data_IF_164718606665
#
_entry.id   IF_164718606665
#
_cell.length_a   1.000
_cell.length_b   1.000
_cell.length_c   1.000
_cell.angle_alpha   90.00
_cell.angle_beta   90.00
_cell.angle_gamma   90.00
#
_symmetry.space_group_name_H-M   'P 1'
#
loop_
_entity.id
_entity.type
_entity.pdbx_description
1 polymer ?
#
# COMPACT_ATOMS: atom_id res chain seq x y z
N UNK A 1 18.67 19.69 4.50
CA UNK A 1 17.84 18.65 5.09
C UNK A 1 16.21 19.72 5.81
N UNK A 2 15.51 19.44 4.95
CA UNK A 2 13.98 20.22 4.51
C UNK A 2 13.24 19.87 5.68
N UNK A 3 12.36 21.43 6.03
CA UNK A 3 11.95 21.39 7.43
C UNK A 3 10.51 20.90 7.32
N UNK A 4 10.19 19.79 6.35
CA UNK A 4 8.75 19.03 5.80
C UNK A 4 8.44 18.32 7.03
N UNK A 5 8.89 17.75 7.64
CA UNK A 5 7.87 16.78 8.79
C UNK A 5 8.03 17.54 9.64
N UNK A 6 7.76 18.20 10.86
CA UNK A 6 7.20 18.14 11.99
C UNK A 6 6.27 16.93 12.59
N UNK A 7 7.40 15.85 12.83
CA UNK A 7 5.88 14.65 13.47
C UNK A 7 5.37 14.76 14.98
N UNK A 8 4.38 15.80 14.25
CA UNK A 8 2.84 15.88 15.48
C UNK A 8 2.47 14.20 15.48
N UNK A 9 2.06 14.58 16.77
CA UNK A 9 1.49 13.22 17.13
C UNK A 9 0.18 13.27 16.87
N UNK A 10 -0.63 14.32 16.53
CA UNK A 10 -1.85 14.80 15.78
C UNK A 10 -1.91 14.46 14.63
N UNK A 11 -0.94 14.09 14.11
CA UNK A 11 -0.75 13.63 12.18
C UNK A 11 -0.38 12.30 11.91
N UNK A 12 -0.05 11.55 13.24
CA UNK A 12 0.14 10.04 13.14
C UNK A 12 -1.11 9.24 12.44
N UNK A 13 -1.12 8.96 11.11
CA UNK A 13 -2.42 7.64 10.59
C UNK A 13 -2.02 6.61 11.43
N UNK A 14 -0.67 5.60 10.96
CA UNK A 14 -0.66 4.48 11.93
C UNK A 14 0.23 4.33 13.02
N UNK A 15 0.00 3.98 13.62
CA UNK A 15 1.22 3.34 14.93
C UNK A 15 1.18 1.86 15.26
N UNK A 16 2.47 1.76 14.99
CA UNK A 16 2.71 -0.45 15.53
C UNK A 16 3.57 -0.17 16.48
N UNK A 17 3.07 -0.72 18.05
CA UNK A 17 3.37 -1.28 19.06
C UNK A 17 3.99 -2.61 19.33
N UNK A 18 5.17 -2.94 20.07
CA UNK A 18 5.48 -4.51 20.50
C UNK A 18 4.73 -5.26 19.57
N UNK A 19 4.59 -5.15 18.23
CA UNK A 19 4.23 -6.30 17.69
C UNK A 19 4.71 -7.36 17.17
N UNK A 20 4.01 -8.32 17.78
CA UNK A 20 5.13 -9.85 17.91
C UNK A 20 3.65 -10.81 16.55
N UNK A 21 4.59 -11.48 15.82
CA UNK A 21 3.64 -12.17 14.99
C UNK A 21 4.85 -14.07 15.24
N UNK A 22 3.59 -14.85 14.94
CA UNK A 22 4.12 -16.03 14.94
C UNK A 22 3.72 -17.07 13.83
N UNK A 23 3.65 -18.06 13.02
CA UNK A 23 3.71 -19.02 12.32
C UNK A 23 3.07 -20.70 12.85
N UNK A 24 2.73 -20.97 12.76
CA UNK A 24 2.75 -22.98 13.50
C UNK A 24 3.20 -23.34 11.89
N UNK A 25 4.09 -23.99 12.26
CA UNK A 25 4.68 -25.08 10.77
C UNK A 25 4.19 -26.22 11.50
N UNK A 26 4.34 -27.19 10.45
CA UNK A 26 5.10 -29.02 10.58
C UNK A 26 6.26 -28.92 11.84
N UNK A 27 7.48 -28.13 12.03
CA UNK A 27 8.26 -27.97 12.50
C UNK A 27 8.38 -27.59 13.61
N UNK A 28 7.11 -26.45 14.05
CA UNK A 28 6.88 -25.98 15.45
C UNK A 28 6.97 -24.63 15.01
N UNK A 29 6.87 -23.31 16.10
CA UNK A 29 6.51 -22.51 16.00
C UNK A 29 7.56 -21.34 15.91
N UNK A 30 7.35 -20.53 14.71
CA UNK A 30 8.31 -19.72 13.61
C UNK A 30 8.02 -18.22 14.11
N UNK A 31 9.00 -17.40 15.06
CA UNK A 31 8.41 -16.07 15.49
C UNK A 31 8.80 -15.45 14.43
N UNK A 32 8.02 -14.88 13.53
CA UNK A 32 8.27 -13.94 12.11
C UNK A 32 8.29 -12.43 12.79
N UNK A 33 7.66 -11.89 13.80
CA UNK A 33 7.74 -10.71 13.96
C UNK A 33 8.37 -10.53 15.29
N UNK A 34 8.92 -9.96 16.13
CA UNK A 34 9.69 -9.92 17.28
C UNK A 34 9.95 -8.42 18.06
N UNK A 35 8.31 -7.53 18.24
CA UNK A 35 8.11 -6.61 19.00
C UNK A 35 8.74 -5.49 18.21
N UNK A 36 8.49 -5.08 16.70
CA UNK A 36 8.54 -3.77 16.06
C UNK A 36 8.08 -2.86 16.29
N UNK A 37 8.04 -1.88 16.25
CA UNK A 37 7.53 -0.40 16.85
C UNK A 37 7.97 0.60 15.49
N UNK A 38 7.00 1.20 15.32
CA UNK A 38 7.45 2.16 13.83
C UNK A 38 5.84 3.36 13.74
N UNK A 39 5.76 4.45 13.27
CA UNK A 39 5.24 5.05 13.13
C UNK A 39 5.23 5.97 12.28
N UNK A 40 3.72 5.72 10.50
CA UNK A 40 3.19 6.65 9.94
C UNK A 40 2.67 7.75 10.29
N UNK A 41 3.19 9.18 9.70
CA UNK A 41 2.43 10.57 9.89
C UNK A 41 1.91 10.47 8.56
N UNK A 42 0.68 11.59 8.10
CA UNK A 42 0.48 11.97 7.10
C UNK A 42 1.07 12.55 6.01
N UNK A 43 1.24 12.49 4.70
CA UNK A 43 1.61 12.71 4.08
C UNK A 43 3.21 11.59 4.10
N UNK A 44 3.75 11.41 4.73
CA UNK A 44 4.84 10.43 5.23
C UNK A 44 5.44 9.53 4.22
N UNK A 45 6.18 9.04 3.99
CA UNK A 45 6.97 8.06 3.33
C UNK A 45 7.91 7.15 4.39
N UNK A 46 7.24 6.27 4.88
CA UNK A 46 7.96 5.00 5.86
C UNK A 46 8.97 3.94 4.60
N UNK A 47 9.81 3.98 4.71
CA UNK A 47 10.50 2.89 4.01
C UNK A 47 11.00 1.77 4.86
N UNK A 48 10.53 0.44 4.67
CA UNK A 48 10.58 -0.65 5.67
C UNK A 48 11.76 -1.79 4.46
N UNK A 49 13.34 -1.68 5.34
CA UNK A 49 14.05 -2.24 4.19
C UNK A 49 14.66 -3.59 4.86
N UNK A 50 15.56 -4.36 4.23
CA UNK A 50 15.97 -5.85 5.31
C UNK A 50 15.49 -6.84 3.82
N UNK A 51 16.67 -7.71 4.37
CA UNK A 51 16.68 -9.03 3.64
C UNK A 51 15.48 -9.55 3.25
N UNK A 52 15.54 -10.73 1.86
CA UNK A 52 14.36 -11.74 2.12
C UNK A 52 13.77 -12.64 3.47
N UNK A 53 12.70 -12.46 3.72
CA UNK A 53 12.48 -13.14 4.85
C UNK A 53 12.51 -12.35 6.46
N UNK A 54 13.28 -11.02 6.44
CA UNK A 54 12.92 -10.41 7.82
C UNK A 54 11.74 -10.01 8.53
N UNK A 55 11.08 -10.58 7.42
CA UNK A 55 9.16 -9.81 8.32
C UNK A 55 8.49 -8.99 7.73
N UNK A 56 9.11 -8.58 6.64
CA UNK A 56 8.61 -7.00 5.75
C UNK A 56 7.18 -7.05 5.25
N UNK A 57 6.88 -8.18 4.40
CA UNK A 57 5.56 -8.85 4.11
C UNK A 57 4.80 -9.10 5.12
N UNK A 58 5.32 -10.07 6.39
CA UNK A 58 4.62 -10.02 6.77
C UNK A 58 3.85 -8.62 7.76
N UNK A 59 4.34 -7.86 8.19
CA UNK A 59 3.76 -6.99 8.32
C UNK A 59 2.90 -6.36 8.02
N UNK A 60 3.19 -6.12 6.87
CA UNK A 60 2.04 -5.51 5.69
C UNK A 60 1.19 -6.41 5.84
N UNK A 61 1.02 -7.56 5.30
CA UNK A 61 0.07 -8.39 5.70
C UNK A 61 -0.64 -8.25 6.78
N UNK A 62 -0.70 -8.12 7.86
CA UNK A 62 -1.18 -8.07 9.23
C UNK A 62 -2.26 -6.84 9.07
N UNK A 63 -1.21 -5.92 8.93
CA UNK A 63 -2.39 -4.55 8.73
C UNK A 63 -3.30 -4.47 7.47
N UNK A 64 -3.28 -5.12 6.50
CA UNK A 64 -4.37 -5.31 5.22
C UNK A 64 -4.60 -6.32 5.75
N UNK A 65 -4.44 -6.88 7.10
CA UNK A 65 -6.23 -8.29 7.42
C UNK A 65 -5.82 -9.28 6.34
N UNK A 66 -5.07 -9.39 5.75
CA UNK A 66 -4.74 -10.80 4.83
C UNK A 66 -3.46 -11.53 5.46
N UNK A 67 -3.24 -11.71 6.35
CA UNK A 67 -2.19 -12.68 7.12
C UNK A 67 -2.57 -14.17 7.07
N UNK A 68 -1.71 -15.11 6.62
CA UNK A 68 -1.77 -16.39 6.83
C UNK A 68 -2.20 -17.32 7.48
N UNK A 69 -3.76 -18.08 7.41
CA UNK A 69 -3.99 -18.83 7.99
C UNK A 69 -3.60 -19.51 9.05
N UNK A 70 -2.77 -20.00 9.10
CA UNK A 70 -1.39 -20.66 10.09
C UNK A 70 -0.34 -19.21 10.91
N UNK A 71 -0.59 -18.33 10.67
CA UNK A 71 -0.31 -16.86 11.52
C UNK A 71 -1.42 -16.33 12.11
N UNK A 72 -0.67 -15.98 13.30
CA UNK A 72 -1.10 -15.68 14.89
C UNK A 72 -0.44 -13.95 15.14
N UNK A 73 -1.75 -13.06 15.49
CA UNK A 73 -0.72 -12.38 16.06
C UNK A 73 -0.69 -12.61 17.55
N UNK A 74 0.58 -12.61 18.25
CA UNK A 74 0.58 -12.84 19.77
C UNK A 74 0.27 -11.72 20.54
N UNK A 75 0.80 -11.04 20.27
CA UNK A 75 0.64 -9.52 20.90
C UNK A 75 1.27 -7.78 20.73
N UNK A 76 0.78 -7.20 21.65
CA UNK A 76 1.45 -5.64 20.40
C UNK A 76 0.05 -5.00 19.73
N UNK A 77 -0.09 -3.56 19.21
CA UNK A 77 -1.06 -3.20 18.57
C UNK A 77 -0.44 -2.61 17.45
N UNK A 78 -1.93 -2.24 16.65
CA UNK A 78 -1.43 -1.43 15.37
C UNK A 78 -2.76 -0.49 14.99
N UNK A 79 -2.80 0.53 15.62
CA UNK A 79 -3.91 1.84 16.10
C UNK A 79 -3.93 2.48 14.81
N UNK A 80 -5.09 2.71 14.08
CA UNK A 80 -5.58 3.35 12.89
C UNK A 80 -6.00 4.40 12.77
N UNK A 81 -5.39 5.58 12.84
CA UNK A 81 -6.32 6.69 13.47
C UNK A 81 -6.59 7.50 11.79
N UNK A 82 -7.93 7.39 11.32
CA UNK A 82 -8.61 8.14 10.15
C UNK A 82 -9.88 9.07 10.43
N UNK A 83 -10.25 9.74 9.49
CA UNK A 83 -11.49 10.37 9.12
C UNK A 83 -12.47 9.39 8.42
N UNK A 84 -13.43 9.07 9.28
CA UNK A 84 -15.04 8.70 8.75
C UNK A 84 -15.31 9.12 7.81
N UNK A 85 -16.23 9.08 7.39
CA UNK A 85 -17.15 9.41 5.99
C UNK A 85 -18.04 10.74 6.23
N UNK A 86 -18.55 10.76 7.85
CA UNK A 86 -19.02 12.16 8.10
C UNK A 86 -18.40 13.36 8.85
N UNK A 87 -16.62 12.92 8.72
CA UNK A 87 -15.77 13.88 8.94
C UNK A 87 -15.32 14.03 10.31
N UNK A 88 -15.75 12.88 11.09
CA UNK A 88 -15.01 12.69 12.73
C UNK A 88 -14.19 12.19 12.30
N UNK A 89 -12.65 11.94 13.27
CA UNK A 89 -11.42 11.50 13.42
C UNK A 89 -12.06 10.25 14.40
N UNK A 90 -11.41 9.13 14.11
CA UNK A 90 -11.39 7.63 14.45
C UNK A 90 -10.00 7.11 15.11
N UNK A 91 -10.14 6.29 15.66
CA UNK A 91 -8.89 5.59 15.95
C UNK A 91 -9.58 4.09 16.62
N UNK A 92 -9.13 2.93 15.58
CA UNK A 92 -9.11 1.69 15.65
C UNK A 92 -7.69 0.91 16.15
N UNK A 93 -7.95 -0.37 16.97
CA UNK A 93 -6.74 -1.24 16.78
C UNK A 93 -7.08 -2.40 16.05
N UNK A 94 -6.27 -2.15 14.80
CA UNK A 94 -6.55 -3.45 13.78
C UNK A 94 -6.44 -4.86 14.08
N UNK A 95 -5.13 -5.07 15.48
CA UNK A 95 -5.18 -6.53 15.92
C UNK A 95 -6.50 -6.71 16.84
N UNK A 96 -7.44 -5.97 17.36
CA UNK A 96 -8.92 -6.34 17.91
C UNK A 96 -9.73 -6.48 16.58
N UNK A 97 -9.37 -7.13 16.07
CA UNK A 97 -10.40 -6.87 14.61
C UNK A 97 -10.08 -8.01 14.06
N UNK A 98 -11.12 -8.72 13.41
CA UNK A 98 -10.83 -9.66 12.51
C UNK A 98 -10.49 -9.85 11.26
N UNK A 99 -9.81 -10.40 10.57
CA UNK A 99 -9.05 -9.99 9.63
C UNK A 99 -10.53 -9.78 8.25
N UNK A 100 -11.61 -10.26 8.55
CA UNK A 100 -12.45 -10.40 7.57
C UNK A 100 -12.86 -8.76 7.60
N UNK A 101 -13.50 -8.25 8.98
CA UNK A 101 -13.35 -6.84 9.23
C UNK A 101 -12.46 -5.53 8.68
N UNK A 102 -11.17 -6.04 9.00
CA UNK A 102 -10.60 -4.89 8.66
C UNK A 102 -10.31 -4.97 7.04
N UNK A 103 -10.79 -6.02 6.20
CA UNK A 103 -10.48 -6.22 4.45
C UNK A 103 -11.80 -5.26 4.33
N UNK A 104 -12.91 -5.85 4.75
CA UNK A 104 -14.45 -5.06 4.60
C UNK A 104 -14.21 -3.42 4.98
N UNK A 105 -13.90 -2.93 6.34
CA UNK A 105 -13.82 -1.48 6.34
C UNK A 105 -13.05 -0.68 5.85
N UNK A 106 -11.22 -1.60 5.77
CA UNK A 106 -10.28 -0.48 5.14
C UNK A 106 -9.73 -1.20 3.69
N UNK A 107 -9.65 -1.89 3.16
CA UNK A 107 -8.92 -2.44 2.29
C UNK A 107 -9.70 -1.85 0.96
N UNK A 108 -8.64 -1.43 -0.28
CA UNK A 108 -9.43 -1.08 -1.30
C UNK A 108 -10.14 0.47 -0.79
N UNK A 109 -10.21 1.08 0.23
CA UNK A 109 -11.15 2.67 0.28
C UNK A 109 -10.23 3.26 1.27
N UNK A 110 -9.81 2.77 2.74
CA UNK A 110 -8.58 3.33 2.94
C UNK A 110 -6.87 3.22 3.17
N UNK A 111 -6.93 1.91 2.84
CA UNK A 111 -5.72 1.22 3.00
C UNK A 111 -5.43 0.41 2.11
N UNK A 112 -4.91 0.95 0.78
CA UNK A 112 -4.40 0.09 -0.85
C UNK A 112 -2.96 -0.28 -0.96
N UNK A 113 -3.14 -1.21 -1.50
CA UNK A 113 -1.49 -1.78 -1.94
C UNK A 113 -1.23 -2.18 -3.27
N UNK A 114 -0.12 -1.73 -3.58
CA UNK A 114 0.28 -1.88 -4.38
C UNK A 114 1.64 -2.96 -4.78
N UNK A 115 1.21 -4.50 -5.25
CA UNK A 115 1.76 -5.31 -5.43
C UNK A 115 3.03 -5.43 -5.78
N UNK A 116 3.82 -6.61 -6.03
CA UNK A 116 5.72 -6.29 -6.41
C UNK A 116 5.20 -6.84 -7.89
N UNK A 117 4.16 -7.60 -8.37
CA UNK A 117 4.12 -8.23 -9.49
C UNK A 117 2.61 -8.08 -10.11
N UNK A 118 2.80 -6.81 -11.39
CA UNK A 118 1.58 -6.56 -11.91
C UNK A 118 1.14 -7.31 -13.15
N UNK A 119 1.48 -8.35 -13.35
CA UNK A 119 1.05 -9.54 -13.83
C UNK A 119 0.45 -10.62 -13.24
N UNK A 120 0.56 -10.61 -12.03
CA UNK A 120 -0.64 -11.32 -11.08
C UNK A 120 -1.49 -10.55 -10.36
N UNK A 121 -1.45 -9.67 -10.60
CA UNK A 121 -2.08 -8.45 -9.99
C UNK A 121 -3.77 -8.11 -11.04
N UNK A 122 -3.43 -8.10 -12.12
CA UNK A 122 -4.03 -7.53 -13.05
C UNK A 122 -5.39 -8.77 -13.73
N UNK A 123 -6.35 -9.13 -13.64
CA UNK A 123 -7.14 -10.11 -14.35
C UNK A 123 -6.87 -9.97 -15.72
N UNK A 124 -5.87 -11.14 -16.47
CA UNK A 124 -6.12 -11.00 -17.84
C UNK A 124 -7.06 -11.02 -18.87
N UNK A 125 -8.42 -11.53 -18.04
CA UNK A 125 -10.07 -11.34 -18.85
C UNK A 125 -10.83 -10.54 -18.97
N UNK A 126 -10.19 -9.55 -17.86
CA UNK A 126 -11.40 -7.77 -17.85
C UNK A 126 -10.47 -6.96 -18.38
N UNK A 127 -11.09 -6.10 -19.21
CA UNK A 127 -10.72 -4.81 -19.52
C UNK A 127 -10.11 -3.60 -18.64
N UNK A 128 -8.89 -2.98 -18.75
CA UNK A 128 -8.34 -2.36 -17.73
C UNK A 128 -9.49 -1.21 -17.11
N UNK A 129 -10.24 -0.72 -17.65
CA UNK A 129 -11.14 0.64 -16.79
C UNK A 129 -12.27 -0.72 -15.88
N UNK A 130 -12.66 -1.86 -16.69
CA UNK A 130 -13.59 -2.72 -15.73
C UNK A 130 -12.70 -2.62 -14.02
N UNK A 131 -11.52 -2.73 -14.24
CA UNK A 131 -10.81 -3.23 -13.32
C UNK A 131 -10.39 -2.03 -12.31
N UNK A 132 -9.85 -0.87 -12.81
CA UNK A 132 -10.17 0.29 -12.18
C UNK A 132 -10.85 0.89 -11.32
N UNK A 133 -12.50 0.57 -11.99
CA UNK A 133 -13.61 0.90 -11.36
C UNK A 133 -14.46 -0.23 -10.27
N UNK A 134 -13.81 -1.25 -10.65
CA UNK A 134 -14.22 -2.30 -9.65
C UNK A 134 -14.52 -1.62 -8.31
N UNK A 135 -12.91 -1.17 -7.57
CA UNK A 135 -13.20 -0.65 -6.18
C UNK A 135 -14.12 0.31 -5.74
N UNK A 136 -14.43 1.68 -6.79
CA UNK A 136 -14.88 2.58 -6.91
C UNK A 136 -16.62 1.89 -7.02
N UNK A 137 -17.09 1.10 -7.44
CA UNK A 137 -18.47 0.28 -7.62
C UNK A 137 -18.44 -0.88 -6.52
N UNK A 138 -17.39 -1.12 -5.22
CA UNK A 138 -17.83 -2.07 -4.66
C UNK A 138 -17.83 -0.83 -2.91
N UNK A 139 -16.90 -0.36 -2.91
CA UNK A 139 -16.58 0.52 -1.69
C UNK A 139 -17.07 2.21 -1.93
N UNK A 140 -17.73 2.87 -2.52
CA UNK A 140 -17.89 3.80 -3.15
C UNK A 140 -19.44 4.31 -3.59
N UNK A 141 -20.43 4.75 -3.23
CA UNK A 141 -21.87 4.82 -3.82
C UNK A 141 -21.79 5.59 -4.78
N UNK A 142 -21.20 4.84 -6.27
CA UNK A 142 -21.23 5.82 -7.38
C UNK A 142 -22.00 5.10 -8.24
N UNK A 143 -22.20 5.81 -9.00
CA UNK A 143 -22.86 5.55 -10.90
C UNK A 143 -22.11 4.89 -11.38
N UNK A 144 -21.82 4.34 -12.29
CA UNK A 144 -21.03 3.36 -13.24
C UNK A 144 -20.65 4.63 -14.15
N UNK A 145 -21.30 5.56 -14.77
CA UNK A 145 -21.01 6.71 -15.28
C UNK A 145 -19.91 7.54 -14.62
N UNK A 146 -20.24 7.84 -13.36
CA UNK A 146 -19.00 8.35 -12.66
C UNK A 146 -17.98 7.95 -12.44
N UNK A 147 -17.95 6.55 -11.89
CA UNK A 147 -17.05 5.15 -11.78
C UNK A 147 -16.01 5.34 -13.07
N UNK A 148 -16.51 5.17 -14.87
CA UNK A 148 -16.59 5.56 -15.67
C UNK A 148 -15.23 6.42 -16.09
N UNK A 149 -15.99 8.30 -15.87
CA UNK A 149 -15.40 9.14 -15.39
C UNK A 149 -14.37 9.27 -14.97
N UNK A 150 -13.80 9.36 -13.85
CA UNK A 150 -12.99 9.00 -12.50
C UNK A 150 -11.85 8.24 -13.11
N UNK A 151 -12.42 6.96 -13.66
CA UNK A 151 -11.49 5.97 -14.30
C UNK A 151 -10.37 6.38 -15.37
N UNK A 152 -11.00 7.38 -16.43
CA UNK A 152 -10.29 7.81 -17.43
C UNK A 152 -9.66 9.19 -16.95
N UNK A 153 -9.38 9.69 -16.11
CA UNK A 153 -8.78 10.58 -15.02
C UNK A 153 -7.71 10.23 -14.32
N UNK A 154 -8.49 8.98 -13.45
CA UNK A 154 -6.74 8.14 -12.88
C UNK A 154 -6.09 8.45 -14.06
N UNK A 155 -6.70 7.52 -15.16
CA UNK A 155 -5.59 6.80 -16.05
C UNK A 155 -4.70 8.25 -16.64
N UNK A 156 -5.36 9.08 -17.30
CA UNK A 156 -4.37 10.10 -17.36
C UNK A 156 -3.13 10.31 -16.00
N UNK A 157 -3.84 10.94 -14.53
CA UNK A 157 -3.43 11.24 -13.63
C UNK A 157 -2.10 10.21 -13.08
N UNK A 158 -2.31 8.88 -13.69
CA UNK A 158 -1.16 7.90 -13.79
C UNK A 158 -0.28 8.05 -14.92
N UNK A 159 -0.73 8.87 -16.09
CA UNK A 159 0.38 8.84 -16.97
C UNK A 159 0.07 7.64 -17.87
N UNK A 160 -1.09 7.82 -18.39
CA UNK A 160 -1.64 6.61 -19.44
C UNK A 160 -1.92 7.68 -20.38
N UNK A 161 -1.40 7.94 -21.70
CA UNK A 161 -1.71 8.18 -22.89
C UNK A 161 -2.66 7.68 -23.41
N UNK A 162 -4.14 8.78 -24.12
CA UNK A 162 -4.86 8.27 -24.49
C UNK A 162 -6.27 7.37 -23.81
N UNK A 163 -6.56 7.85 -21.97
CA UNK A 163 -7.11 7.26 -21.56
C UNK A 163 -8.47 6.20 -21.48
N UNK A 164 -9.14 7.36 -22.72
CA UNK A 164 -10.67 6.15 -23.68
C UNK A 164 -10.13 5.59 -24.60
N UNK A 165 -9.18 5.57 -24.89
CA UNK A 165 -8.66 4.01 -25.48
C UNK A 165 -8.18 2.57 -25.09
N UNK A 166 -7.62 3.46 -23.70
CA UNK A 166 -6.40 2.29 -22.87
C UNK A 166 -7.90 1.69 -21.90
N UNK A 167 -8.59 2.25 -21.12
CA UNK A 167 -10.11 1.96 -20.86
C UNK A 167 -10.81 0.76 -21.37
N UNK A 168 -10.41 0.22 -22.81
CA UNK A 168 -11.25 -0.63 -23.35
C UNK A 168 -9.96 -1.75 -23.46
N UNK A 169 -8.75 -1.93 -23.09
CA UNK A 169 -7.92 -2.66 -23.52
C UNK A 169 -7.87 -3.85 -22.01
N UNK A 170 -7.15 -4.53 -23.03
CA UNK A 170 -6.66 -6.16 -21.85
C UNK A 170 -5.38 -5.54 -21.45
N UNK A 171 -5.31 -6.03 -20.50
CA UNK A 171 -3.94 -6.14 -19.24
C UNK A 171 -2.71 -6.50 -20.70
N UNK A 172 -3.22 -7.89 -21.30
CA UNK A 172 -1.70 -8.37 -22.64
C UNK A 172 -1.88 -7.20 -23.40
N UNK A 173 -2.61 -6.18 -23.62
CA UNK A 173 -1.91 -5.10 -24.98
C UNK A 173 -1.39 -3.95 -24.19
N UNK A 174 -0.84 -4.15 -23.40
CA UNK A 174 0.10 -2.82 -22.27
C UNK A 174 1.43 -3.00 -21.74
N UNK A 175 2.09 -2.58 -22.16
CA UNK A 175 3.46 -2.50 -21.72
C UNK A 175 3.69 -2.97 -19.75
N UNK A 176 4.79 -3.61 -19.72
CA UNK A 176 5.01 -3.81 -18.04
C UNK A 176 5.24 -2.28 -17.45
N UNK A 177 5.48 -1.56 -17.84
CA UNK A 177 5.32 0.09 -16.94
C UNK A 177 3.80 0.51 -17.15
N UNK A 178 3.07 0.42 -18.48
CA UNK A 178 2.08 0.77 -18.33
C UNK A 178 0.81 0.12 -17.50
N UNK A 179 1.39 -1.19 -17.72
CA UNK A 179 0.08 -2.53 -15.80
C UNK A 179 0.77 -2.46 -15.17
N UNK A 180 2.10 -1.78 -14.46
CA UNK A 180 2.35 -1.42 -13.01
C UNK A 180 1.58 0.56 -12.60
N UNK A 181 1.36 1.64 -14.26
CA UNK A 181 0.66 2.10 -13.58
C UNK A 181 -0.79 2.06 -13.82
N UNK A 182 -1.50 1.19 -14.08
CA UNK A 182 -2.61 0.60 -14.00
C UNK A 182 -3.26 0.36 -12.97
N UNK A 183 -2.24 -0.98 -12.21
CA UNK A 183 -2.01 -1.49 -10.80
C UNK A 183 -2.23 0.17 -9.53
N UNK A 184 -1.09 0.92 -9.90
CA UNK A 184 -1.09 1.96 -8.59
C UNK A 184 -2.83 3.08 -9.14
N UNK A 185 -3.29 3.07 -10.51
CA UNK A 185 -4.68 3.48 -10.41
C UNK A 185 -5.29 2.86 -9.90
N UNK A 186 -5.44 1.45 -9.50
CA UNK A 186 -6.63 0.62 -9.00
C UNK A 186 -6.43 1.41 -7.79
N UNK A 187 -5.07 0.98 -6.97
CA UNK A 187 -5.16 1.14 -5.45
C UNK A 187 -5.60 2.56 -5.31
N UNK A 188 -5.53 3.69 -5.82
CA UNK A 188 -6.02 5.17 -6.12
C UNK A 188 -7.60 5.46 -6.21
N UNK A 189 -8.02 4.39 -6.71
CA UNK A 189 -9.54 4.24 -7.19
C UNK A 189 -10.43 5.28 -5.95
N UNK A 190 -10.04 5.07 -4.88
CA UNK A 190 -11.02 5.38 -3.48
C UNK A 190 -10.28 6.09 -3.18
N UNK A 191 -8.97 7.05 -3.59
CA UNK A 191 -8.80 8.07 -2.30
C UNK A 191 -8.26 7.49 -1.52
N UNK A 192 -6.86 6.21 -0.92
CA UNK A 192 -6.99 5.97 0.26
C UNK A 192 -6.23 7.02 0.99
N UNK A 193 -5.94 6.81 2.64
CA UNK A 193 -5.24 7.42 3.22
C UNK A 193 -3.78 6.70 3.36
N UNK A 194 -3.74 5.89 3.46
CA UNK A 194 -2.78 4.62 3.19
C UNK A 194 -2.50 3.98 2.00
N UNK A 195 -1.15 4.05 1.13
CA UNK A 195 -0.80 3.25 -0.14
C UNK A 195 0.86 2.18 0.61
N UNK A 196 0.16 1.10 0.64
CA UNK A 196 1.34 0.50 0.67
C UNK A 196 1.91 -0.16 -0.74
N UNK A 197 3.31 0.23 -0.74
CA UNK A 197 3.97 -0.35 -1.83
C UNK A 197 4.95 -1.47 -1.78
N UNK A 198 4.49 -2.98 -2.10
CA UNK A 198 5.43 -3.96 -1.79
C UNK A 198 6.01 -4.03 -3.23
N UNK A 199 7.36 -4.00 -2.77
CA UNK A 199 8.79 -3.95 -4.17
C UNK A 199 7.68 -3.54 -5.51
N UNK A 200 7.00 -2.29 -5.58
CA UNK A 200 6.62 -2.27 -7.15
C UNK A 200 7.37 -2.31 -8.45
N UNK A 201 8.88 -1.75 -7.95
CA UNK A 201 9.60 -1.82 -9.19
C UNK A 201 10.50 -2.50 -9.54
N UNK A 202 10.17 -3.78 -8.72
CA UNK A 202 11.61 -5.26 -9.02
C UNK A 202 11.23 -5.74 -10.31
N UNK A 203 10.22 -6.08 -10.89
CA UNK A 203 10.58 -6.21 -12.29
C UNK A 203 10.40 -5.36 -13.41
N UNK A 204 10.59 -4.24 -13.11
CA UNK A 204 10.94 -2.98 -14.62
C UNK A 204 12.26 -2.79 -14.59
N UNK A 205 12.80 -2.33 -15.59
CA UNK A 205 14.13 -1.74 -16.13
C UNK A 205 14.68 -0.43 -15.29
N UNK A 206 15.40 0.20 -15.38
CA UNK A 206 15.55 1.14 -14.36
C UNK A 206 15.43 1.68 -14.31
N UNK A 207 14.66 2.91 -15.99
CA UNK A 207 14.37 3.55 -16.58
C UNK A 207 13.11 3.96 -16.59
N UNK A 208 12.45 3.07 -16.27
CA UNK A 208 10.90 2.89 -15.97
C UNK A 208 10.65 2.73 -14.41
N UNK A 209 11.44 2.02 -13.64
CA UNK A 209 11.58 2.15 -12.26
C UNK A 209 11.73 3.61 -11.83
N UNK A 210 12.57 4.64 -12.08
CA UNK A 210 12.36 5.96 -12.23
C UNK A 210 11.86 6.65 -12.08
N UNK A 211 10.91 6.44 -13.29
CA UNK A 211 9.62 7.27 -13.57
C UNK A 211 8.11 6.65 -12.58
N UNK A 212 8.16 5.79 -12.07
CA UNK A 212 7.00 5.13 -11.39
C UNK A 212 7.43 5.17 -9.92
N UNK A 213 8.48 5.27 -9.63
CA UNK A 213 8.80 6.48 -8.15
C UNK A 213 8.27 7.82 -8.04
N UNK A 214 9.21 8.57 -9.62
CA UNK A 214 8.20 10.24 -9.48
C UNK A 214 7.27 10.14 -9.21
N UNK A 215 6.42 9.11 -10.08
CA UNK A 215 4.88 9.01 -10.60
C UNK A 215 4.04 9.10 -8.87
N UNK A 216 4.25 7.95 -8.15
CA UNK A 216 4.16 7.78 -6.79
C UNK A 216 4.89 9.03 -5.61
N UNK A 217 5.79 9.55 -5.67
CA UNK A 217 6.30 10.91 -5.15
C UNK A 217 5.20 11.87 -5.52
N UNK A 218 4.47 12.50 -6.82
CA UNK A 218 4.27 12.97 -7.34
C UNK A 218 2.84 13.00 -6.88
N UNK A 219 2.01 11.73 -6.86
CA UNK A 219 1.10 11.26 -6.46
C UNK A 219 0.93 11.36 -5.10
N UNK A 220 1.59 11.01 -4.50
CA UNK A 220 1.61 11.19 -2.55
C UNK A 220 1.41 12.70 -2.22
N UNK A 221 2.18 13.68 -2.99
CA UNK A 221 2.11 14.98 -2.45
C UNK A 221 0.73 15.66 -2.99
N UNK A 222 0.19 15.33 -4.01
CA UNK A 222 -0.43 16.12 -4.65
C UNK A 222 -2.21 15.15 -3.70
N UNK A 223 -2.21 14.45 -3.51
CA UNK A 223 -3.37 13.79 -2.57
C UNK A 223 -2.93 13.94 -1.64
N UNK A 224 -1.80 14.04 -0.76
CA UNK A 224 -1.70 14.06 0.92
C UNK A 224 -1.79 12.53 1.06
N UNK A 225 -1.62 11.26 0.49
CA UNK A 225 -1.08 9.66 0.54
C UNK A 225 -0.19 9.92 1.66
N UNK A 226 -0.07 8.92 2.74
CA UNK A 226 0.92 8.58 3.36
C UNK A 226 1.11 6.97 2.72
N UNK A 227 2.37 6.66 3.10
CA UNK A 227 3.31 5.93 1.89
C UNK A 227 3.98 4.73 3.10
N UNK A 228 3.69 3.44 2.90
CA UNK A 228 4.74 2.49 3.39
C UNK A 228 5.32 1.74 2.42
N UNK A 229 6.49 2.03 2.23
CA UNK A 229 7.63 1.64 0.87
C UNK A 229 8.37 0.42 1.50
N UNK A 230 8.20 -0.87 0.39
CA UNK A 230 8.86 -1.61 1.28
C UNK A 230 9.66 -2.32 -0.10
N UNK A 231 11.25 -2.52 -0.11
CA UNK A 231 12.04 -2.66 -0.70
C UNK A 231 13.51 -3.32 -0.31
N UNK A 232 14.36 -3.71 -1.06
CA UNK A 232 15.81 -4.09 -0.52
C UNK A 232 16.56 -2.86 -1.09
N UNK A 233 16.61 -2.64 -2.61
CA UNK A 233 16.84 -1.24 -2.81
C UNK A 233 17.32 0.20 -2.12
N UNK A 234 18.53 0.33 -1.71
CA UNK A 234 18.80 1.53 -0.78
C UNK A 234 18.71 2.70 -1.81
N UNK A 235 18.82 2.61 -2.68
CA UNK A 235 18.88 3.55 -4.19
C UNK A 235 17.42 4.05 -4.17
N UNK A 236 16.41 3.26 -4.24
CA UNK A 236 15.32 3.52 -4.19
C UNK A 236 14.79 4.36 -2.86
N UNK A 237 15.11 3.85 -1.71
CA UNK A 237 14.77 4.52 -0.49
C UNK A 237 15.51 5.88 -0.36
N UNK A 238 16.64 6.05 -1.04
CA UNK A 238 17.20 7.46 -1.01
C UNK A 238 16.95 8.20 -1.42
N UNK A 239 15.32 7.66 -2.73
CA UNK A 239 14.20 8.85 -3.42
C UNK A 239 13.11 9.02 -2.89
N UNK A 240 13.05 8.11 -1.88
CA UNK A 240 11.52 8.11 -1.91
C UNK A 240 11.08 8.33 -0.08
N UNK A 241 11.77 7.56 0.54
CA UNK A 241 11.73 7.99 1.98
C UNK A 241 12.16 8.94 2.38
N UNK A 242 11.26 9.52 3.27
CA UNK A 242 11.00 10.87 4.59
C UNK A 242 11.78 9.59 5.63
N UNK A 243 11.44 8.48 5.73
CA UNK A 243 12.05 7.67 6.79
C UNK A 243 12.11 6.48 6.74
N UNK A 244 13.28 5.97 7.59
CA UNK A 244 14.06 4.57 7.24
C UNK A 244 13.65 3.56 8.65
N UNK A 245 13.27 2.14 8.34
CA UNK A 245 13.09 1.40 9.38
C UNK A 245 13.81 0.44 8.97
N UNK A 246 15.03 -0.20 9.05
CA UNK A 246 15.62 -1.43 8.98
C UNK A 246 15.33 -2.57 9.68
N UNK A 247 15.05 -3.43 8.81
CA UNK A 247 14.57 -5.01 9.39
C UNK A 247 15.39 -5.86 8.93
N UNK A 248 15.56 -6.58 10.23
CA UNK A 248 16.67 -7.97 10.32
C UNK A 248 16.07 -9.27 11.51
N UNK A 249 15.83 -10.34 10.89
CA UNK A 249 15.20 -11.23 11.85
C UNK A 249 13.56 -10.95 12.58
N UNK A 250 12.78 -10.22 12.15
CA UNK A 250 11.87 -9.79 12.79
C UNK A 250 11.69 -8.97 13.56
N UNK A 251 12.80 -7.90 13.77
CA UNK A 251 13.01 -6.45 14.10
C UNK A 251 13.72 -5.65 13.44
N UNK A 252 13.38 -4.46 13.95
CA UNK A 252 13.36 -2.96 13.38
C UNK A 252 14.46 -2.95 14.39
N UNK A 253 16.10 -2.88 13.99
CA UNK A 253 17.60 -2.55 14.43
C UNK A 253 18.06 -1.31 14.07
N UNK A 254 17.40 -0.46 13.30
CA UNK A 254 17.84 0.65 13.02
C UNK A 254 16.82 1.89 12.60
N UNK A 255 16.43 2.83 12.24
CA UNK A 255 15.75 3.64 12.56
C UNK A 255 15.94 5.02 11.73
#
# INVERSE_FOLDING_TARGET
>A
MSEKFKRDKKDRVLSIRDLNISFKTNYGIVNAIRGIRFDLFKGETVAIVGESGSGKSVTIKTIMGILDSNGMIDSGSIIYNYTDDNGNEQSVDLVQMSQKEIRYKFCGKKIAMVFQDPMTSLDPTMTIGKQIMEPMLEHQHVSREEAKKRTIELLGEVGIENPEKRFKQYPHELSGGMRQRVVIAIALACDPDILICDEPTTALDVTIQAKILELIKRLQNEKNISVIYITHDLGVVAKVADYVAVMYAGRIVEK
#
